data_IF_344865632267
#
_entry.id   IF_344865632267
#
_cell.length_a   1.000
_cell.length_b   1.000
_cell.length_c   1.000
_cell.angle_alpha   90.00
_cell.angle_beta   90.00
_cell.angle_gamma   90.00
#
_symmetry.space_group_name_H-M   'P 1'
#
loop_
_entity.id
_entity.type
_entity.pdbx_description
1 polymer ?
#
# COMPACT_ATOMS: atom_id res chain seq x y z
N UNK A 1 -5.98 8.67 28.21
CA UNK A 1 -6.82 9.51 27.31
C UNK A 1 -6.97 8.85 26.14
N UNK A 2 -5.96 8.24 25.34
CA UNK A 2 -6.54 7.21 24.19
C UNK A 2 -6.84 6.31 24.09
N UNK A 3 -7.00 5.03 25.09
CA UNK A 3 -7.93 3.82 25.75
C UNK A 3 -9.29 4.93 25.89
N UNK A 4 -9.61 5.92 26.22
CA UNK A 4 -11.36 6.52 26.41
C UNK A 4 -11.85 6.28 24.97
N UNK A 5 -10.96 7.45 24.33
CA UNK A 5 -11.50 7.68 22.71
C UNK A 5 -11.74 6.93 21.73
N UNK A 6 -10.97 5.83 21.92
CA UNK A 6 -10.94 4.54 21.11
C UNK A 6 -11.94 3.55 21.57
N UNK A 7 -12.36 3.41 22.79
CA UNK A 7 -13.52 3.04 23.77
C UNK A 7 -14.94 3.41 23.39
N UNK A 8 -15.04 4.88 23.12
CA UNK A 8 -15.92 5.69 23.18
C UNK A 8 -16.39 5.46 21.50
N UNK A 9 -15.53 5.59 20.51
CA UNK A 9 -15.32 5.05 19.47
C UNK A 9 -16.20 3.87 18.62
N UNK A 10 -15.74 2.89 19.22
CA UNK A 10 -15.93 1.73 19.21
C UNK A 10 -17.04 0.79 19.94
N UNK A 11 -17.59 1.98 20.69
CA UNK A 11 -18.97 1.84 21.38
C UNK A 11 -20.47 2.44 20.06
N UNK A 12 -20.03 3.90 19.72
CA UNK A 12 -20.58 4.41 18.80
C UNK A 12 -20.38 3.45 17.40
N UNK A 13 -19.39 3.07 17.08
CA UNK A 13 -19.21 1.93 15.86
C UNK A 13 -20.46 0.45 16.07
N UNK A 14 -20.27 0.20 16.76
CA UNK A 14 -21.28 -0.86 17.56
C UNK A 14 -22.65 -0.83 17.44
N UNK A 15 -22.68 0.67 17.56
CA UNK A 15 -24.93 1.40 17.67
C UNK A 15 -24.99 1.72 16.72
N UNK A 16 -23.96 2.34 15.51
CA UNK A 16 -24.24 3.39 14.47
C UNK A 16 -24.22 3.06 13.21
N UNK A 17 -23.13 1.95 12.64
CA UNK A 17 -22.39 1.51 11.94
C UNK A 17 -22.79 0.21 11.67
N UNK A 18 -21.97 -0.70 12.68
CA UNK A 18 -22.68 -2.25 12.30
C UNK A 18 -24.08 -2.78 12.16
N UNK A 19 -24.92 -2.32 13.21
CA UNK A 19 -25.93 -2.40 13.10
C UNK A 19 -27.17 -2.10 11.55
N UNK A 20 -26.33 -0.38 11.38
CA UNK A 20 -27.00 -0.19 10.48
C UNK A 20 -26.57 -0.57 8.95
N UNK A 21 -25.54 -0.64 8.79
CA UNK A 21 -25.04 -1.37 7.52
C UNK A 21 -25.51 -2.85 7.50
N UNK A 22 -25.64 -3.17 8.62
CA UNK A 22 -26.47 -4.98 8.31
C UNK A 22 -27.99 -4.52 7.63
N UNK A 23 -28.61 -3.98 8.73
CA UNK A 23 -29.88 -3.64 7.51
C UNK A 23 -29.82 -2.79 6.19
N UNK A 24 -29.13 -1.97 5.99
CA UNK A 24 -28.53 -0.97 4.21
C UNK A 24 -28.27 -2.43 3.50
N UNK A 25 -27.75 -2.66 3.76
CA UNK A 25 -27.36 -4.17 2.76
C UNK A 25 -28.24 -5.48 3.12
N UNK A 26 -29.69 -5.37 3.53
CA UNK A 26 -30.26 -5.90 3.51
C UNK A 26 -30.37 -7.31 4.37
N UNK A 27 -29.36 -7.17 5.00
CA UNK A 27 -28.77 -8.13 5.78
C UNK A 27 -27.89 -9.21 4.83
N UNK A 28 -27.68 -9.16 3.71
CA UNK A 28 -27.08 -9.58 2.58
C UNK A 28 -25.46 -10.24 3.32
N UNK A 29 -25.20 -9.14 3.91
CA UNK A 29 -23.42 -8.82 3.54
C UNK A 29 -22.84 -9.89 4.66
N UNK A 30 -23.41 -9.52 6.36
CA UNK A 30 -22.88 -10.43 7.05
C UNK A 30 -23.69 -10.69 8.00
N UNK A 31 -23.61 -11.45 8.84
CA UNK A 31 -24.23 -11.99 10.29
C UNK A 31 -23.73 -10.91 11.67
N UNK A 32 -23.91 -11.03 12.62
CA UNK A 32 -23.05 -10.34 13.78
C UNK A 32 -23.68 -10.40 15.28
N UNK A 33 -22.61 -10.14 16.31
CA UNK A 33 -23.53 -10.50 17.48
C UNK A 33 -22.82 -9.13 18.60
N UNK A 34 -23.39 -8.23 18.90
CA UNK A 34 -22.94 -7.18 19.60
C UNK A 34 -22.65 -7.52 21.30
N UNK A 35 -23.29 -8.54 21.13
CA UNK A 35 -22.41 -9.25 22.94
C UNK A 35 -21.42 -9.83 23.29
N UNK A 36 -21.43 -11.27 21.82
CA UNK A 36 -20.14 -11.54 22.04
C UNK A 36 -18.87 -11.60 20.71
N UNK A 37 -19.25 -9.79 20.78
CA UNK A 37 -18.04 -9.16 19.55
C UNK A 37 -17.63 -9.54 18.40
N UNK A 38 -18.56 -10.11 17.47
CA UNK A 38 -17.78 -11.36 16.41
C UNK A 38 -19.45 -10.65 15.20
N UNK A 39 -18.26 -10.70 13.80
CA UNK A 39 -18.80 -10.88 12.14
C UNK A 39 -18.63 -11.78 11.90
N UNK A 40 -19.39 -12.44 11.07
CA UNK A 40 -19.49 -13.71 9.94
C UNK A 40 -20.11 -12.92 8.56
N UNK A 41 -18.77 -12.73 7.83
CA UNK A 41 -19.16 -12.50 6.20
C UNK A 41 -19.82 -13.76 5.99
N UNK A 42 -21.18 -13.11 4.77
CA UNK A 42 -21.74 -14.36 4.13
C UNK A 42 -20.75 -14.70 2.95
N UNK A 43 -20.53 -16.08 3.16
CA UNK A 43 -19.80 -16.76 2.01
C UNK A 43 -19.93 -16.48 0.58
N UNK A 44 -21.63 -16.24 -0.27
CA UNK A 44 -22.01 -16.00 -1.11
C UNK A 44 -21.16 -14.47 -1.61
N UNK A 45 -21.70 -13.54 -0.24
CA UNK A 45 -20.86 -11.79 -0.47
C UNK A 45 -19.48 -11.84 -0.82
N UNK A 46 -19.27 -12.78 -0.14
CA UNK A 46 -17.49 -12.98 0.20
C UNK A 46 -16.75 -13.47 -1.63
N UNK A 47 -17.75 -13.92 -2.19
CA UNK A 47 -17.54 -15.08 -3.46
C UNK A 47 -17.70 -13.84 -4.42
N UNK A 48 -18.84 -13.09 -4.01
CA UNK A 48 -19.45 -11.82 -5.24
C UNK A 48 -17.92 -10.55 -5.14
N UNK A 49 -17.50 -9.99 -4.01
CA UNK A 49 -17.27 -9.22 -3.91
C UNK A 49 -15.76 -9.64 -4.55
N UNK A 50 -15.08 -11.01 -3.97
CA UNK A 50 -13.89 -11.46 -4.93
C UNK A 50 -13.79 -11.31 -6.23
N UNK A 51 -15.30 -11.89 -7.12
CA UNK A 51 -15.59 -11.68 -8.58
C UNK A 51 -15.19 -10.27 -9.00
N UNK A 52 -15.74 -9.57 -8.19
CA UNK A 52 -16.02 -8.23 -8.43
C UNK A 52 -15.25 -7.05 -7.87
N UNK A 53 -13.94 -7.53 -7.02
CA UNK A 53 -13.20 -6.77 -6.36
C UNK A 53 -13.05 -5.51 -6.98
N UNK A 54 -11.97 -5.48 -8.52
CA UNK A 54 -11.74 -4.73 -9.21
C UNK A 54 -12.88 -3.48 -9.36
N UNK A 55 -14.31 -3.99 -9.93
CA UNK A 55 -14.73 -2.94 -9.95
C UNK A 55 -15.70 -1.90 -8.45
N UNK A 56 -15.85 -2.82 -7.23
CA UNK A 56 -15.90 -2.29 -6.05
C UNK A 56 -14.96 -1.14 -5.69
N UNK A 57 -13.72 -1.37 -5.82
CA UNK A 57 -12.83 -0.61 -5.46
C UNK A 57 -12.78 0.82 -6.18
N UNK A 58 -12.97 0.41 -7.27
CA UNK A 58 -12.99 1.47 -8.07
C UNK A 58 -14.51 2.55 -7.22
N UNK A 59 -15.27 1.95 -7.36
CA UNK A 59 -16.98 2.71 -6.76
C UNK A 59 -16.50 3.09 -5.45
N UNK A 60 -15.67 2.42 -4.70
CA UNK A 60 -15.39 3.39 -3.17
C UNK A 60 -13.86 4.15 -3.38
N UNK A 61 -13.51 4.44 -4.35
CA UNK A 61 -12.51 5.10 -4.11
C UNK A 61 -13.26 6.35 -4.39
N UNK A 62 -14.03 6.09 -5.63
CA UNK A 62 -14.75 7.34 -6.24
C UNK A 62 -15.50 7.87 -5.07
N UNK A 63 -16.26 7.50 -4.54
CA UNK A 63 -17.04 8.20 -3.73
C UNK A 63 -16.13 8.34 -2.03
N UNK A 64 -15.11 7.94 -2.20
CA UNK A 64 -14.43 8.16 -1.31
C UNK A 64 -13.92 10.14 -1.13
N UNK A 65 -13.18 10.01 -2.93
CA UNK A 65 -12.75 11.66 -3.31
C UNK A 65 -13.84 12.32 -3.48
N UNK A 66 -15.07 12.24 -3.64
CA UNK A 66 -16.23 12.45 -3.90
C UNK A 66 -16.79 13.34 -2.49
N UNK A 67 -16.50 12.53 -1.21
CA UNK A 67 -16.37 12.50 0.15
C UNK A 67 -15.09 13.60 0.65
N UNK A 68 -14.27 13.42 0.09
CA UNK A 68 -12.45 14.16 0.36
C UNK A 68 -12.97 15.52 -0.09
N UNK A 69 -13.26 15.77 -1.24
CA UNK A 69 -13.95 16.74 -1.98
C UNK A 69 -14.63 17.79 -1.54
N UNK A 70 -15.64 17.17 -0.79
CA UNK A 70 -16.72 17.79 0.42
C UNK A 70 -16.66 18.46 1.42
N UNK A 71 -15.39 17.78 2.29
CA UNK A 71 -14.95 17.92 3.21
C UNK A 71 -13.31 18.85 3.26
N UNK A 72 -12.73 18.75 2.19
CA UNK A 72 -11.68 19.70 2.13
C UNK A 72 -11.54 21.09 1.49
N UNK A 73 -11.68 22.03 1.99
CA UNK A 73 -11.36 23.69 0.76
C UNK A 73 -11.15 23.84 -0.38
N UNK A 74 -11.44 24.35 -0.92
CA UNK A 74 -11.56 24.06 -2.70
C UNK A 74 -9.75 24.18 -3.15
N UNK A 75 -9.04 24.30 -3.02
CA UNK A 75 -7.93 24.42 -2.99
C UNK A 75 -7.26 22.87 -3.19
N UNK A 76 -7.90 21.57 -2.75
CA UNK A 76 -7.13 20.48 -2.99
C UNK A 76 -7.76 19.46 -4.19
N UNK A 77 -9.39 19.97 -4.41
CA UNK A 77 -10.37 18.88 -5.15
C UNK A 77 -9.73 18.88 -6.45
N UNK A 78 -8.91 19.56 -7.49
CA UNK A 78 -8.93 19.33 -8.55
C UNK A 78 -7.92 17.97 -9.18
N UNK A 79 -7.54 17.53 -8.01
CA UNK A 79 -6.08 16.75 -7.80
C UNK A 79 -6.55 14.94 -7.30
N UNK A 80 -7.77 14.92 -7.12
CA UNK A 80 -8.06 13.55 -6.38
C UNK A 80 -8.66 12.86 -6.91
N UNK A 81 -9.92 13.25 -7.89
CA UNK A 81 -9.99 11.80 -8.93
C UNK A 81 -9.38 11.38 -9.82
N UNK A 82 -8.48 12.37 -10.11
CA UNK A 82 -7.37 12.17 -11.27
C UNK A 82 -6.27 11.22 -10.72
N UNK A 83 -5.92 11.44 -9.48
CA UNK A 83 -4.88 10.49 -8.58
C UNK A 83 -6.16 8.86 -8.47
N UNK A 84 -6.94 9.44 -8.50
CA UNK A 84 -7.54 7.86 -8.43
C UNK A 84 -7.81 6.77 -9.58
N UNK A 85 -7.75 7.32 -10.88
CA UNK A 85 -8.15 7.21 -12.00
C UNK A 85 -6.70 6.58 -12.26
N UNK A 86 -5.49 7.41 -11.82
CA UNK A 86 -4.37 7.04 -12.09
C UNK A 86 -3.68 5.73 -11.19
N UNK A 87 -4.04 5.73 -9.70
CA UNK A 87 -3.85 4.38 -8.54
C UNK A 87 -4.41 3.60 -9.11
N UNK A 88 -5.69 3.38 -9.99
CA UNK A 88 -6.38 2.14 -10.91
C UNK A 88 -5.37 1.72 -11.99
N UNK A 89 -4.37 2.41 -13.06
CA UNK A 89 -3.67 2.34 -13.61
C UNK A 89 -2.43 1.40 -12.92
N UNK A 90 -2.07 -0.15 -13.67
CA UNK A 90 -0.76 -0.36 -13.33
C UNK A 90 0.12 0.20 -14.32
N UNK A 91 1.70 0.78 -14.00
CA UNK A 91 2.20 1.80 -15.68
C UNK A 91 3.05 0.20 -15.34
N UNK A 92 4.02 0.23 -16.82
CA UNK A 92 4.80 -0.90 -17.07
C UNK A 92 6.40 -0.11 -16.10
N UNK A 93 6.48 -1.02 -15.50
CA UNK A 93 7.88 -0.30 -14.46
C UNK A 93 9.03 -0.52 -15.30
N UNK A 94 9.36 -0.96 -16.66
CA UNK A 94 10.15 -1.03 -17.18
C UNK A 94 11.09 0.54 -17.44
N UNK A 95 10.68 1.39 -17.67
CA UNK A 95 11.26 2.85 -17.51
C UNK A 95 11.77 2.85 -15.79
N UNK A 96 11.62 2.38 -14.88
CA UNK A 96 12.13 2.59 -13.63
C UNK A 96 13.45 1.08 -13.87
N UNK A 97 12.92 0.75 -14.33
CA UNK A 97 14.61 -1.08 -14.59
C UNK A 97 15.85 -0.42 -14.72
N UNK A 98 15.41 0.65 -15.83
CA UNK A 98 17.05 1.08 -16.51
C UNK A 98 17.99 1.91 -15.15
N UNK A 99 17.02 3.14 -15.06
CA UNK A 99 17.55 3.94 -13.38
C UNK A 99 18.06 3.25 -12.67
N UNK A 100 17.00 1.84 -11.90
CA UNK A 100 17.49 1.09 -11.11
C UNK A 100 18.72 0.71 -11.13
N UNK A 101 18.75 -0.15 -12.27
CA UNK A 101 19.91 -1.00 -12.63
C UNK A 101 21.01 0.28 -13.05
N UNK A 102 21.36 1.24 -13.47
CA UNK A 102 22.68 1.37 -14.04
C UNK A 102 23.14 2.58 -12.73
N UNK A 103 21.98 3.12 -12.38
CA UNK A 103 22.44 4.20 -11.68
C UNK A 103 22.60 3.89 -9.65
N UNK A 104 21.53 3.11 -9.39
CA UNK A 104 21.40 3.09 -8.12
C UNK A 104 21.56 1.68 -7.30
N UNK A 105 21.45 0.63 -7.62
CA UNK A 105 21.75 -0.98 -7.01
C UNK A 105 22.84 -1.43 -7.31
N UNK A 106 23.89 -0.52 -8.47
CA UNK A 106 25.52 -1.32 -8.74
C UNK A 106 24.79 -2.66 -9.57
N UNK A 107 23.76 -2.62 -9.95
CA UNK A 107 22.94 -4.08 -10.27
C UNK A 107 22.94 -5.26 -9.72
N UNK A 108 22.76 -5.33 -8.42
CA UNK A 108 22.95 -5.86 -7.38
C UNK A 108 21.27 -5.72 -6.85
N UNK A 109 20.59 -7.07 -6.27
CA UNK A 109 19.57 -7.44 -5.31
C UNK A 109 20.00 -6.07 -4.11
N UNK A 110 18.79 -5.19 -3.80
CA UNK A 110 18.20 -4.65 -3.03
C UNK A 110 18.37 -5.49 -1.53
N UNK A 111 17.86 -6.69 -1.56
CA UNK A 111 16.88 -7.60 -0.83
C UNK A 111 18.58 -8.32 0.05
N UNK A 112 19.03 -9.30 -0.98
CA UNK A 112 20.10 -10.46 -1.26
C UNK A 112 21.63 -9.74 -1.52
N UNK A 113 21.86 -8.97 -2.03
CA UNK A 113 22.77 -8.39 -2.10
C UNK A 113 23.28 -9.55 -3.81
N UNK A 114 22.72 -10.04 -4.46
CA UNK A 114 23.35 -10.84 -5.01
C UNK A 114 23.04 -10.22 -6.32
N UNK A 115 24.28 -10.09 -6.86
CA UNK A 115 24.69 -9.75 -8.53
C UNK A 115 23.88 -10.25 -9.54
N UNK A 116 23.17 -8.96 -9.93
CA UNK A 116 21.69 -9.03 -11.25
C UNK A 116 22.59 -9.32 -12.33
N UNK A 117 22.15 -10.24 -13.11
CA UNK A 117 22.14 -10.19 -14.82
C UNK A 117 20.69 -9.52 -15.34
N UNK A 118 21.65 -8.99 -16.88
CA UNK A 118 20.46 -7.71 -17.23
C UNK A 118 19.01 -8.59 -17.58
N UNK A 119 19.14 -9.66 -17.56
CA UNK A 119 17.51 -10.48 -18.26
C UNK A 119 17.15 -10.87 -17.00
N UNK A 120 17.87 -10.92 -15.73
CA UNK A 120 17.26 -12.43 -14.63
C UNK A 120 17.10 -10.78 -13.70
N UNK A 121 16.24 -9.41 -13.65
CA UNK A 121 16.17 -8.68 -12.35
C UNK A 121 14.21 -8.61 -12.80
N UNK A 122 13.74 -8.10 -11.64
CA UNK A 122 12.80 -7.52 -11.19
C UNK A 122 12.92 -6.13 -10.93
N UNK A 123 11.52 -5.45 -10.72
CA UNK A 123 11.14 -4.14 -10.19
C UNK A 123 10.44 -4.59 -9.05
N UNK A 124 10.66 -3.81 -7.83
CA UNK A 124 9.83 -4.60 -6.43
C UNK A 124 9.20 -3.15 -5.83
N UNK A 125 7.94 -3.12 -5.22
CA UNK A 125 7.22 -1.99 -4.69
C UNK A 125 8.05 -2.70 -3.41
N UNK A 126 8.83 -1.54 -2.79
CA UNK A 126 9.25 -1.65 -0.97
C UNK A 126 8.29 -1.98 -0.31
N UNK A 127 6.98 -1.13 -0.11
CA UNK A 127 6.04 -1.33 0.54
C UNK A 127 4.88 -1.23 -0.55
N UNK A 128 4.36 -2.89 -0.38
CA UNK A 128 3.19 -3.01 -1.48
C UNK A 128 2.66 -2.15 -2.17
N UNK A 129 1.88 -2.72 -3.22
CA UNK A 129 1.50 -1.45 -4.53
C UNK A 129 0.10 -1.94 -4.04
N UNK A 130 -0.32 -2.78 -3.23
CA UNK A 130 -1.67 -3.28 -2.59
C UNK A 130 -1.87 -2.22 -1.88
N UNK A 131 -1.12 -1.60 -1.12
CA UNK A 131 -1.51 -0.39 0.03
C UNK A 131 -1.22 0.82 -0.54
N UNK A 132 -0.45 1.60 -1.17
CA UNK A 132 0.16 2.30 -1.88
C UNK A 132 -0.38 2.74 -3.10
N UNK A 133 -0.85 1.88 -4.03
CA UNK A 133 -1.74 2.07 -4.87
C UNK A 133 -1.07 3.04 -6.39
N UNK A 134 0.37 3.40 -6.07
CA UNK A 134 0.86 4.11 -6.63
C UNK A 134 2.82 3.81 -6.81
N UNK A 135 3.02 4.22 -8.35
CA UNK A 135 4.62 3.48 -8.79
C UNK A 135 6.02 4.86 -8.71
N UNK A 136 5.58 5.07 -7.58
CA UNK A 136 7.09 6.16 -7.41
C UNK A 136 7.72 5.87 -7.10
N UNK A 137 9.02 6.71 -7.98
CA UNK A 137 10.40 5.65 -7.56
C UNK A 137 11.14 5.66 -6.34
N UNK A 138 10.86 6.08 -5.27
CA UNK A 138 11.15 5.99 -3.98
C UNK A 138 10.43 5.28 -3.43
N UNK A 139 9.56 4.14 -4.08
CA UNK A 139 8.90 3.29 -3.29
C UNK A 139 9.29 1.99 -4.12
N UNK A 140 10.67 2.30 -5.35
CA UNK A 140 10.76 0.98 -6.17
C UNK A 140 12.29 0.81 -6.07
N UNK A 141 12.62 -0.49 -5.99
CA UNK A 141 13.78 -1.15 -5.89
C UNK A 141 14.08 -2.34 -6.55
N UNK A 142 15.12 -3.04 -7.21
CA UNK A 142 15.74 -3.92 -7.69
C UNK A 142 15.50 -5.14 -6.95
N UNK A 143 15.05 -5.94 -7.52
CA UNK A 143 14.99 -7.80 -6.59
C UNK A 143 15.44 -8.80 -8.12
N UNK A 144 16.05 -9.32 -7.00
CA UNK A 144 16.06 -10.98 -8.13
C UNK A 144 14.43 -11.51 -7.50
N UNK A 145 14.46 -12.06 -8.72
CA UNK A 145 12.72 -12.89 -8.70
C UNK A 145 12.86 -13.66 -7.77
N UNK A 146 13.32 -14.73 -6.96
CA UNK A 146 13.54 -15.23 -5.97
C UNK A 146 13.24 -14.34 -4.85
N UNK A 147 13.53 -13.11 -4.61
CA UNK A 147 13.28 -12.04 -3.42
C UNK A 147 11.87 -11.76 -3.58
N UNK A 148 11.71 -11.11 -4.80
CA UNK A 148 10.07 -10.87 -4.96
C UNK A 148 9.06 -11.54 -4.89
N UNK A 149 9.33 -12.69 -5.18
CA UNK A 149 8.56 -13.69 -5.63
C UNK A 149 8.19 -14.42 -3.59
N UNK A 150 9.29 -14.40 -3.21
CA UNK A 150 8.99 -14.69 -1.72
C UNK A 150 8.73 -13.51 -0.79
N UNK A 151 8.94 -12.22 -1.29
CA UNK A 151 8.59 -11.03 -0.36
C UNK A 151 7.13 -11.38 -0.17
N UNK A 152 6.50 -10.93 -1.64
CA UNK A 152 5.28 -10.48 -2.20
C UNK A 152 4.84 -9.74 -1.86
N UNK A 153 3.43 -9.20 -1.09
CA UNK A 153 2.83 -8.27 -0.07
C UNK A 153 3.18 -8.24 1.30
N UNK A 154 4.51 -9.08 1.40
CA UNK A 154 5.14 -8.47 2.69
C UNK A 154 6.00 -7.25 2.66
N UNK A 155 5.75 -6.76 4.40
CA UNK A 155 7.23 -5.62 4.94
C UNK A 155 8.54 -5.99 4.78
N UNK A 156 9.30 -5.86 4.06
CA UNK A 156 10.89 -5.87 4.70
C UNK A 156 10.82 -5.22 5.97
N UNK A 157 12.19 -5.99 6.70
CA UNK A 157 12.79 -5.91 7.55
C UNK A 157 13.01 -4.67 8.18
N UNK A 158 13.19 -3.68 9.39
CA UNK A 158 13.39 -2.53 9.32
C UNK A 158 14.69 -1.97 8.46
N UNK A 159 15.84 -2.50 8.74
CA UNK A 159 17.21 -2.51 7.93
C UNK A 159 16.81 -2.04 6.48
N UNK A 160 16.23 -3.08 5.85
CA UNK A 160 15.71 -2.68 4.66
C UNK A 160 15.31 -1.11 4.37
N UNK A 161 14.33 -0.92 5.32
CA UNK A 161 13.85 0.52 5.72
C UNK A 161 14.68 1.52 5.76
N UNK A 162 15.76 1.52 6.85
CA UNK A 162 16.88 2.23 6.68
C UNK A 162 17.60 2.34 5.44
N UNK A 163 17.77 1.57 4.90
CA UNK A 163 18.90 1.08 3.37
C UNK A 163 18.27 1.70 2.64
N UNK A 164 16.56 1.96 1.93
CA UNK A 164 15.90 2.76 1.35
C UNK A 164 15.74 4.05 1.57
N UNK A 165 15.67 4.65 2.80
CA UNK A 165 15.58 6.05 2.91
C UNK A 165 16.86 6.36 2.94
N UNK A 166 18.08 5.54 3.41
CA UNK A 166 19.25 5.88 2.66
C UNK A 166 19.95 6.25 1.40
N UNK A 167 19.41 5.10 0.98
CA UNK A 167 19.55 5.38 -0.83
C UNK A 167 18.20 6.51 -1.23
N UNK A 168 17.35 6.70 -0.95
CA UNK A 168 16.37 7.75 -1.49
C UNK A 168 17.06 9.27 -1.51
N UNK A 169 17.88 9.51 -0.31
CA UNK A 169 18.46 10.61 -0.36
C UNK A 169 19.69 10.98 -0.86
N UNK A 170 20.05 10.12 -1.70
CA UNK A 170 21.28 9.75 -2.55
C UNK A 170 20.20 10.46 -4.11
N UNK A 171 19.16 9.78 -4.12
CA UNK A 171 18.15 9.90 -5.44
C UNK A 171 17.45 11.43 -5.20
N UNK A 172 18.24 12.41 -4.37
CA UNK A 172 17.35 13.73 -3.99
C UNK A 172 18.41 14.65 -4.84
N UNK A 173 19.79 13.73 -5.38
CA UNK A 173 20.80 15.06 -5.82
C UNK A 173 20.77 15.32 -7.41
N UNK A 174 19.47 15.91 -7.66
CA UNK A 174 19.63 16.98 -9.10
C UNK A 174 18.46 16.33 -10.27
N UNK A 175 19.13 14.65 -10.55
CA UNK A 175 18.78 14.19 -11.82
C UNK A 175 17.38 13.56 -11.94
N UNK A 176 16.73 13.56 -10.61
CA UNK A 176 15.11 12.59 -10.58
C UNK A 176 14.46 13.04 -9.78
N UNK A 177 14.61 14.87 -9.37
CA UNK A 177 14.12 15.99 -8.37
C UNK A 177 12.79 15.76 -8.87
N UNK A 178 12.18 15.69 -9.98
CA UNK A 178 11.09 15.45 -11.10
C UNK A 178 10.41 14.23 -10.53
N UNK A 179 11.00 13.34 -10.39
CA UNK A 179 10.22 11.99 -9.88
C UNK A 179 10.12 11.61 -8.29
N UNK A 180 11.45 12.79 -7.69
CA UNK A 180 11.06 12.32 -6.40
C UNK A 180 10.38 13.95 -5.48
N UNK A 181 9.90 14.24 -6.33
CA UNK A 181 8.90 15.76 -5.55
C UNK A 181 8.38 15.65 -4.91
N UNK A 182 7.99 14.84 -4.44
CA UNK A 182 7.25 14.78 -3.15
C UNK A 182 7.72 13.47 -2.40
N UNK A 183 8.70 13.34 -2.07
CA UNK A 183 9.41 12.53 -0.98
C UNK A 183 9.66 12.92 -0.25
N UNK A 184 9.50 12.57 1.18
CA UNK A 184 10.12 12.78 2.44
C UNK A 184 10.58 11.54 3.02
N UNK A 185 11.61 10.83 3.66
CA UNK A 185 11.76 10.32 4.16
C UNK A 185 11.01 9.95 5.63
N UNK A 186 10.59 11.19 6.42
CA UNK A 186 9.60 11.04 7.49
C UNK A 186 8.09 10.48 6.97
N UNK A 187 7.69 10.90 5.41
CA UNK A 187 6.53 10.09 4.46
C UNK A 187 6.48 9.23 4.64
N UNK A 188 7.90 8.01 4.16
CA UNK A 188 8.12 6.82 3.77
C UNK A 188 8.12 6.27 5.11
N UNK A 189 8.51 6.30 6.60
CA UNK A 189 8.57 5.65 7.39
C UNK A 189 7.06 5.41 7.76
N UNK A 190 6.46 6.96 8.04
CA UNK A 190 4.75 6.92 8.19
C UNK A 190 4.17 5.91 7.59
N UNK A 191 4.45 5.67 6.11
CA UNK A 191 3.43 4.86 5.23
C UNK A 191 3.76 3.30 5.93
N UNK A 192 5.33 3.29 5.89
CA UNK A 192 5.64 1.56 6.20
C UNK A 192 4.54 1.45 8.18
N UNK A 193 4.84 2.19 8.69
CA UNK A 193 4.28 1.96 10.10
C UNK A 193 2.54 2.00 9.41
N UNK A 194 1.91 2.69 8.73
CA UNK A 194 0.92 2.82 9.04
C UNK A 194 0.24 1.25 7.90
N UNK A 195 0.84 0.78 6.96
CA UNK A 195 1.16 -0.17 6.30
C UNK A 195 1.04 -1.40 7.65
N UNK A 196 1.85 -1.43 8.38
CA UNK A 196 2.38 -2.37 9.65
C UNK A 196 1.09 -2.30 10.28
N UNK A 197 0.36 -1.32 10.48
CA UNK A 197 -1.24 -1.21 11.83
C UNK A 197 -2.02 -1.84 10.81
N UNK A 198 -1.97 -1.91 9.51
CA UNK A 198 -3.16 -2.63 8.37
C UNK A 198 -3.04 -3.58 8.13
N UNK A 199 -2.61 -4.86 8.79
CA UNK A 199 -2.12 -5.78 8.64
C UNK A 199 -1.28 -6.75 7.53
N UNK A 200 -0.04 -5.66 7.24
CA UNK A 200 1.28 -6.20 6.85
C UNK A 200 2.53 -6.46 7.59
N UNK A 201 2.04 -7.44 8.08
CA UNK A 201 2.63 -7.94 9.72
C UNK A 201 3.57 -9.17 9.64
N UNK A 202 4.18 -9.48 7.95
CA UNK A 202 5.38 -9.78 8.38
C UNK A 202 6.50 -9.23 8.08
N UNK A 203 7.51 -8.58 9.09
CA UNK A 203 8.68 -7.94 8.74
C UNK A 203 9.66 -9.30 8.01
N UNK A 204 9.45 -9.15 6.59
CA UNK A 204 10.04 -10.26 5.84
C UNK A 204 11.68 -10.19 5.36
N UNK A 205 12.30 -11.42 5.80
CA UNK A 205 14.03 -11.28 5.38
C UNK A 205 14.42 -11.81 4.39
N UNK A 206 15.04 -11.74 3.45
CA UNK A 206 15.45 -12.65 2.23
C UNK A 206 16.12 -14.11 2.92
N UNK A 207 15.77 -15.10 2.29
CA UNK A 207 16.59 -16.25 2.99
C UNK A 207 17.61 -16.07 2.16
N UNK A 208 18.49 -16.41 2.62
CA UNK A 208 20.48 -16.10 2.42
C UNK A 208 20.44 -17.33 2.22
N UNK A 209 21.28 -17.72 1.32
CA UNK A 209 22.05 -18.64 0.88
C UNK A 209 22.41 -19.63 2.27
N UNK A 210 22.25 -20.57 2.79
CA UNK A 210 23.23 -21.33 3.16
C UNK A 210 24.12 -21.86 2.34
#
# INVERSE_FOLDING_TARGET
MMIDISHRIKVKCKENVVGALFADTRKLFYSFNKKEEWIQINPEMYTFICKHKVLIEKLNYYEWAKFLEKVNEENVTTKILNKIDESSKRNNLSVYRKILYDEFESRTCFYCGKQLKADDIHVDHFIPWSFIKDDKLWNLVLSCPKCNLNKKDKLPNIDFLTRIVDRNQTLLIDIYKTEMHNYQAKKLLNIYDWAKVNGYSEEWIPKLKA
#
